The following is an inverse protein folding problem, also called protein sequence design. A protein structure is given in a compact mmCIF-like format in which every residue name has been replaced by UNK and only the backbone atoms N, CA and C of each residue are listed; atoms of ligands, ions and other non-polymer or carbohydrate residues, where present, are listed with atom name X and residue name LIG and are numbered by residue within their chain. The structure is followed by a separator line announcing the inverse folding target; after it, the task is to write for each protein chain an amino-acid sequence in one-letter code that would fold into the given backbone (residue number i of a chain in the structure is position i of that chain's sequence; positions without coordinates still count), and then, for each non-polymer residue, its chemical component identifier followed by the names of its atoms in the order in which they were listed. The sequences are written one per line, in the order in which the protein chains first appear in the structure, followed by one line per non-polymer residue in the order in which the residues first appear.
data_IF_652085734055
#
_entry.id   IF_652085734055
#
_cell.length_a   1.000
_cell.length_b   1.000
_cell.length_c   1.000
_cell.angle_alpha   90.00
_cell.angle_beta   90.00
_cell.angle_gamma   90.00
#
_symmetry.space_group_name_H-M   'P 1'
#
loop_
_entity.id
_entity.type
_entity.pdbx_description
1 polymer ?
#
# COMPACT_ATOMS: atom_id res chain seq x y z
N UNK A 1 0.66 -4.91 -27.77
CA UNK A 1 0.77 -5.41 -26.51
C UNK A 1 1.27 -4.96 -25.26
N UNK A 2 1.05 -5.58 -23.92
CA UNK A 2 1.32 -4.59 -23.02
C UNK A 2 2.58 -4.35 -22.72
N UNK A 3 3.11 -3.30 -22.38
CA UNK A 3 4.41 -2.30 -22.54
C UNK A 3 4.76 -2.97 -20.75
N UNK A 4 5.77 -3.49 -20.78
CA UNK A 4 6.61 -3.75 -19.78
C UNK A 4 7.82 -2.99 -19.71
N UNK A 5 8.09 -3.09 -17.96
CA UNK A 5 8.97 -2.07 -17.14
C UNK A 5 10.13 -3.37 -16.56
N UNK A 6 11.07 -3.14 -16.30
CA UNK A 6 12.26 -3.94 -15.31
C UNK A 6 12.54 -3.05 -13.92
N UNK A 7 12.60 -3.96 -12.98
CA UNK A 7 13.10 -3.38 -11.92
C UNK A 7 14.38 -4.48 -11.17
N UNK A 8 14.97 -3.35 -10.26
CA UNK A 8 16.28 -4.08 -9.70
C UNK A 8 16.28 -4.42 -8.44
N UNK A 9 16.29 -5.66 -7.88
CA UNK A 9 16.45 -5.57 -6.33
C UNK A 9 17.68 -5.64 -5.84
N UNK A 10 18.30 -5.92 -4.83
CA UNK A 10 19.90 -6.51 -4.95
C UNK A 10 19.75 -7.99 -4.68
N UNK A 11 20.24 -8.05 -4.86
CA UNK A 11 21.04 -9.88 -5.17
C UNK A 11 20.53 -11.12 -3.65
N UNK A 12 20.85 -10.25 -2.42
CA UNK A 12 20.80 -11.46 -1.69
C UNK A 12 19.05 -10.78 -1.15
N UNK A 13 18.49 -9.65 -1.05
CA UNK A 13 17.12 -9.87 -1.27
C UNK A 13 16.31 -11.15 -2.49
N UNK A 14 16.54 -11.09 -3.08
CA UNK A 14 16.01 -11.75 -4.45
C UNK A 14 16.29 -13.14 -3.72
N UNK A 15 17.83 -13.64 -3.39
CA UNK A 15 18.25 -15.17 -2.62
C UNK A 15 17.21 -15.23 -1.47
N UNK A 16 16.75 -14.55 -0.73
CA UNK A 16 15.81 -14.17 0.57
C UNK A 16 14.52 -14.84 0.13
N UNK A 17 14.00 -14.21 -0.81
CA UNK A 17 12.46 -14.54 -1.84
C UNK A 17 13.07 -15.49 -1.97
N UNK A 18 13.86 -16.33 -2.79
CA UNK A 18 13.98 -17.67 -3.74
C UNK A 18 14.17 -18.55 -2.29
N UNK A 19 14.47 -18.56 -1.61
CA UNK A 19 14.33 -19.50 -0.35
C UNK A 19 13.38 -19.27 0.43
N UNK A 20 12.72 -18.26 0.50
CA UNK A 20 11.37 -18.18 1.13
C UNK A 20 10.44 -19.56 0.28
N UNK A 21 10.39 -19.14 -0.79
CA UNK A 21 9.45 -19.32 -1.54
C UNK A 21 9.92 -21.18 -1.78
N UNK A 22 11.10 -21.48 -2.15
CA UNK A 22 11.53 -22.99 -1.92
C UNK A 22 11.28 -23.86 -0.56
N UNK A 23 11.12 -23.03 0.36
CA UNK A 23 11.56 -23.77 1.66
C UNK A 23 9.92 -23.77 2.21
N UNK A 24 8.98 -22.75 1.43
CA UNK A 24 7.49 -22.78 1.78
C UNK A 24 6.45 -22.83 0.64
N UNK A 25 6.51 -23.75 -0.18
CA UNK A 25 5.71 -24.62 -1.33
C UNK A 25 3.96 -23.78 -1.49
N UNK A 26 3.96 -23.87 0.02
CA UNK A 26 1.83 -23.55 0.76
C UNK A 26 1.98 -22.44 0.54
N UNK A 27 3.23 -21.52 0.19
CA UNK A 27 2.77 -20.11 0.04
C UNK A 27 2.23 -19.80 -1.28
N UNK A 28 2.12 -20.99 -2.63
CA UNK A 28 1.64 -20.36 -4.00
C UNK A 28 2.23 -19.59 -4.87
N UNK A 29 3.51 -19.35 -4.73
CA UNK A 29 4.10 -18.60 -5.64
C UNK A 29 5.13 -19.42 -6.20
N UNK A 30 5.71 -19.47 -7.54
CA UNK A 30 6.31 -20.34 -8.89
C UNK A 30 7.47 -19.37 -9.03
N UNK A 31 7.08 -18.17 -8.86
CA UNK A 31 8.64 -17.19 -9.24
C UNK A 31 8.81 -16.62 -8.09
N UNK A 32 10.13 -15.71 -7.63
CA UNK A 32 10.42 -14.55 -6.89
C UNK A 32 9.52 -13.13 -7.74
N UNK A 33 9.18 -13.46 -9.57
CA UNK A 33 8.69 -12.04 -10.09
C UNK A 33 6.81 -12.37 -9.75
N UNK A 34 6.88 -13.32 -9.27
CA UNK A 34 5.28 -13.47 -8.79
C UNK A 34 5.20 -12.95 -7.44
N UNK A 35 5.82 -13.05 -6.61
CA UNK A 35 5.77 -12.73 -5.26
C UNK A 35 5.93 -10.98 -5.37
N UNK A 36 6.77 -10.69 -5.69
CA UNK A 36 7.09 -9.11 -6.00
C UNK A 36 6.35 -8.50 -6.45
N UNK A 37 5.59 -9.18 -7.59
CA UNK A 37 4.08 -8.52 -8.63
C UNK A 37 3.13 -8.21 -7.51
N UNK A 38 2.81 -9.58 -6.74
CA UNK A 38 1.70 -9.08 -5.47
C UNK A 38 1.94 -8.30 -4.43
N UNK A 39 3.25 -8.00 -3.76
CA UNK A 39 3.75 -7.32 -2.93
C UNK A 39 3.93 -6.05 -3.31
N UNK A 40 4.29 -5.45 -4.05
CA UNK A 40 4.12 -4.35 -4.81
C UNK A 40 2.62 -3.94 -5.29
N UNK A 41 1.76 -4.59 -5.39
CA UNK A 41 0.41 -4.41 -5.61
C UNK A 41 -0.68 -4.03 -4.32
N UNK A 42 0.01 -5.12 -3.37
CA UNK A 42 -0.27 -4.85 -1.52
C UNK A 42 -0.34 -3.73 -1.26
N UNK A 43 1.52 -3.23 -1.45
CA UNK A 43 2.01 -2.25 -0.73
C UNK A 43 1.42 -0.53 -1.66
N UNK A 44 0.64 -0.81 -3.13
CA UNK A 44 0.15 0.26 -3.59
C UNK A 44 -1.09 0.58 -3.10
N UNK A 45 -1.85 -0.55 -2.91
CA UNK A 45 -3.09 -0.45 -2.29
C UNK A 45 -3.29 0.14 -0.66
N UNK A 46 -2.16 -0.57 0.07
CA UNK A 46 -2.06 0.40 1.48
C UNK A 46 -1.63 1.95 1.19
N UNK A 47 -0.70 2.33 0.36
CA UNK A 47 -0.63 3.44 0.76
C UNK A 47 -1.71 4.39 -0.11
N UNK A 48 -2.63 3.88 -1.40
CA UNK A 48 -3.71 4.75 -1.59
C UNK A 48 -4.72 5.01 -0.57
N UNK A 49 -4.97 3.79 0.59
CA UNK A 49 -6.18 3.96 1.56
C UNK A 49 -5.10 4.92 2.67
N UNK A 50 -4.19 5.07 2.98
CA UNK A 50 -3.34 6.02 3.88
C UNK A 50 -3.92 7.37 3.54
N UNK A 51 -3.52 7.15 1.85
CA UNK A 51 -3.44 8.73 1.60
C UNK A 51 -4.85 8.99 1.52
N UNK A 52 -6.05 8.26 0.98
CA UNK A 52 -7.45 8.90 1.56
C UNK A 52 -8.03 8.63 2.74
N UNK A 53 -7.60 7.86 4.00
CA UNK A 53 -7.70 8.52 4.99
C UNK A 53 -7.08 9.58 5.85
N UNK A 54 -5.96 9.69 5.31
CA UNK A 54 -5.50 11.24 5.38
C UNK A 54 -6.25 11.96 4.75
N UNK A 55 -6.66 12.38 3.53
CA UNK A 55 -7.98 12.77 2.78
C UNK A 55 -9.26 13.15 3.96
N UNK A 56 -9.74 12.14 4.41
CA UNK A 56 -11.01 11.74 4.91
C UNK A 56 -10.84 12.68 6.15
N UNK A 57 -9.62 12.30 6.64
CA UNK A 57 -9.59 13.16 8.19
C UNK A 57 -9.38 14.40 8.31
N UNK A 58 -8.79 15.23 6.98
CA UNK A 58 -8.64 16.61 6.77
C UNK A 58 -9.75 17.17 6.41
N UNK A 59 -11.18 16.40 5.74
CA UNK A 59 -12.27 17.00 5.52
C UNK A 59 -13.21 16.72 6.97
N UNK A 60 -13.30 15.85 7.90
CA UNK A 60 -13.86 15.61 9.34
C UNK A 60 -13.62 16.38 10.14
N UNK A 61 -12.09 16.93 10.07
CA UNK A 61 -11.31 17.61 10.67
C UNK A 61 -12.29 19.01 10.18
N UNK A 62 -11.91 19.76 8.90
CA UNK A 62 -13.21 20.96 8.70
C UNK A 62 -14.24 20.93 8.77
N UNK A 63 -15.14 19.85 8.73
CA UNK A 63 -16.58 19.59 9.05
C UNK A 63 -16.52 20.12 10.48
N UNK A 64 -16.13 19.52 11.68
CA UNK A 64 -16.17 19.63 13.47
C UNK A 64 -15.58 20.82 13.49
N UNK A 65 -14.52 21.37 13.08
CA UNK A 65 -14.31 22.74 13.20
C UNK A 65 -15.27 23.62 12.72
N UNK A 66 -15.82 24.03 11.64
CA UNK A 66 -17.18 24.70 11.00
C UNK A 66 -18.40 24.27 12.02
N UNK A 67 -18.89 22.61 12.48
CA UNK A 67 -19.76 23.25 13.76
C UNK A 67 -19.28 23.63 14.82
N UNK A 68 -18.15 23.23 15.39
CA UNK A 68 -17.67 24.19 16.81
C UNK A 68 -18.02 25.95 16.41
N UNK A 69 -17.92 26.14 15.43
CA UNK A 69 -17.75 27.72 14.60
C UNK A 69 -19.34 28.33 14.91
N UNK A 70 -19.81 27.50 14.69
CA UNK A 70 -21.70 27.58 14.18
C UNK A 70 -22.26 27.42 15.70
N UNK A 71 -21.50 27.10 16.63
CA UNK A 71 -21.76 26.47 17.76
C UNK A 71 -21.44 27.74 19.05
N UNK A 72 -20.54 28.21 18.45
CA UNK A 72 -19.75 29.01 19.00
C UNK A 72 -20.55 30.85 18.86
N UNK A 73 -21.21 31.21 18.00
CA UNK A 73 -22.00 32.25 17.28
C UNK A 73 -23.02 32.04 17.67
N UNK A 74 -23.61 30.94 18.14
CA UNK A 74 -25.41 31.19 18.51
C UNK A 74 -25.70 30.87 19.79
N UNK A 75 -24.23 31.24 20.75
CA UNK A 75 -24.30 32.11 22.35
C UNK A 75 -23.94 33.34 22.12
#
# INVERSE_FOLDING_TARGET
MPEYSTISIPKDLHREIESLIKDNPGLGYSSVAELCKEAIRLRLSEVRMEQREGMLSEVEVEELLETLEQSLREE
#
